data_IF_717198600122
#
_entry.id   IF_717198600122
#
_cell.length_a   1.000
_cell.length_b   1.000
_cell.length_c   1.000
_cell.angle_alpha   90.00
_cell.angle_beta   90.00
_cell.angle_gamma   90.00
#
_symmetry.space_group_name_H-M   'P 1'
#
loop_
_entity.id
_entity.type
_entity.pdbx_description
1 polymer ?
#
# COMPACT_ATOMS: atom_id res chain seq x y z
N UNK A 1 3.08 3.95 -2.76
CA UNK A 1 1.37 4.40 -2.77
C UNK A 1 1.23 4.90 -1.30
N UNK A 2 0.42 5.93 -1.29
CA UNK A 2 -0.26 6.54 -0.22
C UNK A 2 -2.04 5.52 -0.01
N UNK A 3 -1.92 5.00 1.49
CA UNK A 3 -3.26 4.27 1.92
C UNK A 3 -3.84 4.93 3.04
N UNK A 4 -4.98 4.62 3.86
CA UNK A 4 -5.30 5.17 4.90
C UNK A 4 -5.52 3.79 5.53
N UNK A 5 -5.18 3.90 6.76
CA UNK A 5 -4.76 2.62 7.56
C UNK A 5 -5.76 2.91 8.76
N UNK A 6 -6.72 1.89 9.28
CA UNK A 6 -7.44 2.01 10.24
C UNK A 6 -8.72 2.80 10.39
N UNK A 7 -9.05 2.36 11.46
CA UNK A 7 -10.85 3.38 11.78
C UNK A 7 -10.44 5.31 11.43
N UNK A 8 -9.45 5.45 11.99
CA UNK A 8 -8.98 7.03 11.54
C UNK A 8 -8.68 7.34 10.39
N UNK A 9 -8.39 6.70 9.43
CA UNK A 9 -7.96 6.20 8.59
C UNK A 9 -6.33 7.16 8.02
N UNK A 10 -5.31 6.57 8.84
CA UNK A 10 -4.22 7.07 9.38
C UNK A 10 -3.16 7.32 8.09
N UNK A 11 -2.67 8.07 7.53
CA UNK A 11 -2.37 8.10 6.36
C UNK A 11 -0.74 7.33 6.16
N UNK A 12 -0.82 6.62 5.11
CA UNK A 12 0.61 5.52 5.19
C UNK A 12 1.29 5.41 3.82
N UNK A 13 2.50 5.98 3.48
CA UNK A 13 3.26 5.24 2.55
C UNK A 13 3.74 4.04 2.33
N UNK A 14 2.98 3.55 1.26
CA UNK A 14 3.37 2.33 1.28
C UNK A 14 4.55 1.75 -0.06
N UNK A 15 5.26 1.06 0.12
CA UNK A 15 5.52 0.48 -1.26
C UNK A 15 4.97 -1.02 -1.70
N UNK A 16 4.96 -0.61 -2.59
CA UNK A 16 4.05 -1.77 -3.59
C UNK A 16 5.00 -2.65 -4.04
N UNK A 17 4.88 -4.13 -3.77
CA UNK A 17 6.40 -4.46 -3.82
C UNK A 17 6.22 -6.48 -4.12
N UNK A 18 6.59 -6.85 -5.34
CA UNK A 18 5.71 -8.15 -5.82
C UNK A 18 7.14 -9.29 -5.39
N UNK A 19 8.38 -9.04 -5.07
CA UNK A 19 9.20 -9.97 -4.43
C UNK A 19 8.69 -9.93 -3.04
N UNK A 20 8.01 -9.02 -1.89
CA UNK A 20 7.55 -9.15 -0.86
C UNK A 20 7.01 -9.97 -0.77
N UNK A 21 7.27 -11.01 0.67
CA UNK A 21 6.09 -12.80 0.63
C UNK A 21 4.91 -12.25 1.61
N UNK A 22 4.96 -11.23 1.94
CA UNK A 22 4.17 -10.57 3.31
C UNK A 22 3.83 -8.91 3.15
N UNK A 23 2.14 -8.91 3.61
CA UNK A 23 2.44 -7.07 4.01
C UNK A 23 2.85 -6.85 5.60
N UNK A 24 3.98 -5.38 5.21
CA UNK A 24 4.31 -5.07 6.08
C UNK A 24 4.01 -3.75 6.13
N UNK A 25 3.61 -3.32 7.98
CA UNK A 25 3.76 -2.45 8.38
C UNK A 25 4.33 -1.93 9.69
N UNK A 26 4.98 -0.46 9.49
CA UNK A 26 5.81 0.04 11.04
C UNK A 26 5.37 -0.02 12.01
N UNK A 27 5.94 -0.94 12.66
CA UNK A 27 5.24 -0.35 14.25
C UNK A 27 4.70 1.08 14.29
N UNK A 28 5.63 1.70 14.65
CA UNK A 28 4.58 3.36 14.67
C UNK A 28 3.67 3.90 13.59
N UNK A 29 3.35 3.35 12.66
CA UNK A 29 2.16 3.69 11.41
C UNK A 29 1.27 2.29 12.26
N UNK A 30 1.80 1.67 12.48
CA UNK A 30 0.53 0.87 13.65
C UNK A 30 0.12 1.00 14.52
N UNK A 31 0.88 2.19 15.50
CA UNK A 31 0.49 2.81 16.89
C UNK A 31 -0.34 3.76 16.69
N UNK A 32 -0.30 4.26 15.04
CA UNK A 32 -0.83 5.73 14.68
C UNK A 32 -1.79 5.03 14.20
N UNK A 33 -2.09 4.36 13.30
CA UNK A 33 -3.27 3.73 13.16
C UNK A 33 -4.31 3.09 14.41
N UNK A 34 -3.89 2.90 15.32
CA UNK A 34 -4.70 2.48 16.25
C UNK A 34 -5.05 0.68 16.14
N UNK A 35 -4.33 -0.09 15.55
CA UNK A 35 -3.92 -1.23 15.10
C UNK A 35 -4.04 -2.14 16.40
N UNK A 36 -5.30 -2.99 16.26
CA UNK A 36 -5.25 -4.26 16.93
C UNK A 36 -4.28 -5.34 16.28
N UNK A 37 -3.77 -5.72 17.30
CA UNK A 37 -2.68 -6.95 17.13
C UNK A 37 -2.38 -7.75 17.68
N UNK A 38 -1.51 -8.50 17.39
CA UNK A 38 -1.61 -10.51 18.25
C UNK A 38 0.13 -10.66 18.24
N UNK A 39 0.96 -11.40 18.95
CA UNK A 39 2.33 -11.85 18.78
C UNK A 39 2.14 -12.82 17.69
N UNK A 40 3.33 -12.52 16.45
CA UNK A 40 3.82 -12.92 15.29
C UNK A 40 4.31 -14.65 15.72
N UNK A 41 4.20 -15.55 15.70
CA UNK A 41 5.07 -17.05 15.49
C UNK A 41 6.13 -17.04 14.50
N UNK A 42 6.82 -15.79 14.20
CA UNK A 42 8.00 -15.63 12.87
C UNK A 42 9.11 -14.48 12.94
N UNK A 43 9.62 -14.29 12.54
CA UNK A 43 10.57 -13.32 11.83
C UNK A 43 10.58 -13.34 10.44
N UNK A 44 11.01 -11.87 9.88
CA UNK A 44 11.35 -12.33 8.65
C UNK A 44 12.97 -12.20 8.15
N UNK A 45 13.19 -12.51 7.11
CA UNK A 45 14.66 -12.56 7.12
C UNK A 45 14.68 -11.93 5.46
N UNK A 46 15.57 -10.73 5.08
CA UNK A 46 15.84 -10.27 3.66
C UNK A 46 17.12 -11.19 3.13
N UNK A 47 16.88 -10.27 1.71
CA UNK A 47 18.15 -11.07 1.10
C UNK A 47 19.16 -11.33 1.62
N UNK A 48 19.89 -10.08 1.87
CA UNK A 48 21.68 -9.51 3.05
C UNK A 48 21.74 -10.63 4.09
N UNK A 49 20.24 -11.57 4.34
CA UNK A 49 20.51 -12.28 5.65
C UNK A 49 20.34 -11.37 7.23
N UNK A 50 19.88 -10.16 6.81
CA UNK A 50 19.15 -9.45 7.97
C UNK A 50 17.95 -9.50 8.38
N UNK A 51 18.05 -9.98 9.51
CA UNK A 51 16.22 -10.10 9.87
C UNK A 51 15.50 -9.25 10.81
N UNK A 52 14.77 -8.88 10.10
CA UNK A 52 13.41 -7.82 10.37
C UNK A 52 12.92 -8.38 11.87
N UNK A 53 12.73 -7.64 12.97
CA UNK A 53 11.85 -8.46 13.71
C UNK A 53 10.78 -7.65 13.96
N UNK A 54 9.90 -9.07 13.68
CA UNK A 54 8.47 -8.87 13.52
C UNK A 54 8.19 -9.05 15.14
N UNK A 55 7.41 -8.12 15.71
CA UNK A 55 6.35 -7.38 16.69
C UNK A 55 5.24 -7.60 16.86
N UNK A 56 4.92 -7.83 15.88
CA UNK A 56 2.74 -8.07 15.99
C UNK A 56 2.20 -8.31 14.08
N UNK A 57 1.01 -9.11 14.55
CA UNK A 57 0.49 -9.43 13.24
C UNK A 57 -0.93 -8.48 13.66
N UNK A 58 -1.41 -7.85 12.44
CA UNK A 58 -2.83 -6.87 12.28
C UNK A 58 -2.93 -7.37 11.58
N UNK A 59 -4.17 -8.53 12.13
CA UNK A 59 -5.57 -9.12 10.88
C UNK A 59 -6.89 -8.13 11.00
N UNK A 60 -7.16 -8.26 9.54
CA UNK A 60 -8.61 -7.60 9.59
C UNK A 60 -8.34 -6.45 9.19
N UNK A 61 -7.16 -6.00 8.77
CA UNK A 61 -7.15 -4.37 8.82
C UNK A 61 -7.70 -3.37 7.43
N UNK A 62 -9.10 -2.58 8.14
CA UNK A 62 -9.38 -2.15 7.44
C UNK A 62 -8.18 -0.86 6.27
N UNK A 63 -8.22 -0.58 4.99
CA UNK A 63 -7.50 -0.16 4.47
C UNK A 63 -8.14 0.63 3.11
N UNK A 64 -8.26 1.91 3.16
CA UNK A 64 -8.63 2.95 2.20
C UNK A 64 -7.53 3.04 1.16
N UNK A 65 -8.34 2.41 -0.12
CA UNK A 65 -6.95 2.94 -1.25
C UNK A 65 -7.05 4.35 -1.91
N UNK A 66 -6.36 4.70 -2.43
CA UNK A 66 -6.87 6.60 -3.12
C UNK A 66 -7.56 6.23 -4.18
N UNK A 67 -8.14 5.21 -4.69
CA UNK A 67 -9.45 5.21 -5.29
C UNK A 67 -10.62 5.49 -4.13
N UNK A 68 -10.76 5.54 -2.95
CA UNK A 68 -11.76 5.35 -1.73
C UNK A 68 -12.25 3.45 -1.54
N UNK A 69 -11.68 3.48 -2.12
CA UNK A 69 -12.08 1.83 -2.17
C UNK A 69 -11.62 1.10 -0.78
N UNK A 70 -12.29 0.41 -0.25
CA UNK A 70 -11.98 0.19 0.99
C UNK A 70 -11.51 -1.38 0.83
N UNK A 71 -10.27 -1.75 1.43
CA UNK A 71 -9.68 -3.61 1.24
C UNK A 71 -9.69 -3.86 2.93
N UNK A 72 -9.71 -5.18 3.38
CA UNK A 72 -9.41 -5.87 4.38
C UNK A 72 -7.40 -6.82 3.93
N UNK A 73 -6.79 -6.15 5.08
CA UNK A 73 -5.68 -6.47 4.80
C UNK A 73 -4.93 -7.06 6.18
N UNK A 74 -4.28 -7.95 5.62
CA UNK A 74 -2.93 -8.76 7.27
C UNK A 74 -1.84 -8.28 6.91
N UNK A 75 -1.76 -7.24 8.14
CA UNK A 75 -0.16 -6.76 8.00
C UNK A 75 0.47 -7.69 9.28
N UNK A 76 2.13 -7.89 8.84
CA UNK A 76 2.73 -7.95 9.96
C UNK A 76 3.97 -6.71 10.22
N UNK A 77 3.58 -6.69 11.26
CA UNK A 77 4.08 -5.30 12.36
C UNK A 77 5.50 -5.52 12.48
N UNK A 78 6.54 -4.63 12.33
CA UNK A 78 8.20 -4.63 12.19
C UNK A 78 8.56 -3.55 12.95
N UNK A 79 9.38 -4.21 13.66
CA UNK A 79 10.57 -3.19 14.36
C UNK A 79 11.38 -2.76 13.44
N UNK A 80 11.98 -1.50 13.67
CA UNK A 80 13.78 -0.88 12.55
C UNK A 80 13.15 0.24 11.41
N UNK A 81 14.13 0.12 11.12
CA UNK A 81 14.28 1.36 9.64
C UNK A 81 13.71 0.25 8.54
N UNK A 82 12.49 0.29 8.53
CA UNK A 82 11.69 -0.57 7.05
C UNK A 82 10.68 0.15 6.69
N UNK A 83 10.16 -0.21 5.28
CA UNK A 83 8.97 0.89 5.15
C UNK A 83 8.13 -0.01 5.04
N UNK A 84 6.69 0.77 5.38
CA UNK A 84 5.62 -0.21 4.87
C UNK A 84 5.24 -0.71 3.88
N UNK A 85 5.08 -2.09 3.38
CA UNK A 85 4.98 -2.75 2.39
C UNK A 85 3.52 -3.56 1.92
N UNK A 86 3.22 -2.78 0.60
CA UNK A 86 2.00 -4.28 0.48
C UNK A 86 2.64 -5.30 -0.83
N UNK A 87 2.99 -6.36 -0.11
CA UNK A 87 3.53 -7.96 -0.76
C UNK A 87 2.60 -8.13 -1.39
N UNK A 88 3.18 -9.36 -2.03
CA UNK A 88 1.47 -10.31 -2.76
C UNK A 88 0.68 -10.60 -1.99
N UNK A 89 0.61 -10.94 -0.67
CA UNK A 89 -1.21 -11.00 -0.72
C UNK A 89 -1.91 -9.58 -1.03
N UNK A 90 -1.39 -8.69 -0.65
CA UNK A 90 -2.85 -7.78 -1.24
C UNK A 90 -2.36 -7.54 -2.71
N UNK A 91 -1.39 -8.04 -3.46
CA UNK A 91 -1.31 -7.94 -4.60
C UNK A 91 -2.30 -9.04 -5.68
N UNK A 92 -2.36 -10.47 -4.98
CA UNK A 92 -3.10 -11.73 -4.90
C UNK A 92 -4.35 -11.85 -5.29
N UNK A 93 -4.55 -11.19 -3.60
CA UNK A 93 -6.01 -10.97 -3.15
C UNK A 93 -6.64 -9.77 -3.95
N UNK A 94 -6.65 -8.74 -4.63
CA UNK A 94 -6.74 -7.98 -5.61
C UNK A 94 -7.05 -8.01 -6.85
N UNK A 95 -5.91 -8.86 -7.06
CA UNK A 95 -5.74 -9.20 -8.76
C UNK A 95 -5.10 -8.14 -9.19
N UNK A 96 -3.90 -7.90 -8.67
CA UNK A 96 -3.07 -6.44 -9.04
C UNK A 96 -2.05 -6.84 -10.25
N UNK A 97 -2.26 -6.54 -11.65
CA UNK A 97 -1.24 -6.89 -12.32
C UNK A 97 -0.07 -5.81 -12.73
N UNK A 98 1.12 -6.22 -12.73
CA UNK A 98 2.19 -5.06 -13.28
C UNK A 98 2.62 -5.79 -14.85
N UNK A 99 1.99 -4.46 -15.60
CA UNK A 99 1.75 -4.10 -17.17
C UNK A 99 2.59 -3.11 -17.18
N UNK A 100 3.66 -3.16 -18.76
CA UNK A 100 4.49 -2.59 -19.55
C UNK A 100 3.53 -1.91 -20.03
N UNK A 101 3.64 0.18 -20.02
CA UNK A 101 3.09 0.29 -20.49
C UNK A 101 3.85 1.56 -21.61
N UNK A 102 3.67 1.46 -22.89
CA UNK A 102 4.81 2.57 -23.69
C UNK A 102 4.55 3.87 -23.27
N UNK A 103 3.73 4.65 -22.51
CA UNK A 103 3.93 5.65 -22.61
C UNK A 103 3.77 6.13 -20.79
N UNK A 104 4.17 5.38 -20.25
CA UNK A 104 3.82 5.38 -18.71
C UNK A 104 5.17 4.41 -18.13
N UNK A 105 5.38 3.34 -18.27
CA UNK A 105 6.63 2.96 -18.50
C UNK A 105 6.07 1.40 -17.05
N UNK A 106 6.46 1.12 -16.34
CA UNK A 106 6.16 0.34 -15.55
C UNK A 106 4.54 0.31 -14.94
N UNK A 107 3.68 -0.09 -14.87
CA UNK A 107 2.15 0.80 -13.89
C UNK A 107 2.17 -1.14 -13.14
N UNK A 108 1.32 -0.31 -12.22
CA UNK A 108 0.55 -1.30 -11.37
C UNK A 108 -1.08 -1.00 -11.97
N UNK A 109 -1.72 -2.07 -12.00
CA UNK A 109 -2.97 -1.59 -12.49
C UNK A 109 -4.03 -2.66 -11.83
N UNK A 110 -5.28 -2.73 -11.58
CA UNK A 110 -6.37 -3.16 -11.10
C UNK A 110 -7.78 -2.92 -11.16
N UNK A 111 -8.47 -4.10 -12.17
CA UNK A 111 -9.74 -3.71 -11.92
C UNK A 111 -10.52 -3.68 -10.74
N UNK A 112 -11.94 -2.36 -10.71
CA UNK A 112 -12.68 -1.41 -9.85
C UNK A 112 -14.02 -3.02 -10.36
N UNK A 113 -14.50 -2.71 -8.92
CA UNK A 113 -16.22 -3.47 -9.20
C UNK A 113 -16.88 -3.04 -10.51
N UNK A 114 -16.61 -1.64 -11.11
CA UNK A 114 -17.44 -2.02 -12.06
C UNK A 114 -16.76 -1.87 -13.78
N UNK A 115 -15.84 -2.69 -13.73
CA UNK A 115 -15.16 -3.44 -14.30
C UNK A 115 -13.74 -2.06 -15.08
N UNK A 116 -13.75 -0.81 -14.73
CA UNK A 116 -12.84 0.14 -15.16
C UNK A 116 -11.29 -0.54 -14.47
N UNK A 117 -10.26 0.06 -15.19
CA UNK A 117 -9.15 -0.29 -14.63
C UNK A 117 -8.09 0.60 -14.23
N UNK A 118 -8.09 1.12 -12.63
CA UNK A 118 -7.34 2.25 -12.54
C UNK A 118 -5.34 1.66 -12.80
N UNK A 119 -4.87 2.27 -13.22
CA UNK A 119 -3.53 2.51 -13.43
C UNK A 119 -2.47 3.36 -12.82
N UNK A 120 -1.71 2.83 -12.09
CA UNK A 120 -0.82 3.66 -11.09
C UNK A 120 0.84 3.36 -11.68
N UNK A 121 1.34 4.42 -12.15
CA UNK A 121 2.58 3.90 -12.75
C UNK A 121 3.75 4.00 -11.32
N UNK A 122 4.72 2.83 -11.79
CA UNK A 122 5.78 2.54 -10.63
C UNK A 122 7.05 3.88 -10.80
N UNK A 123 6.99 3.83 -11.88
CA UNK A 123 8.37 4.66 -12.36
C UNK A 123 7.93 5.92 -13.30
N UNK A 124 7.85 7.19 -12.93
CA UNK A 124 8.27 8.06 -13.86
C UNK A 124 9.60 8.56 -14.78
N UNK A 125 9.60 8.37 -15.83
CA UNK A 125 10.48 8.11 -16.67
C UNK A 125 12.28 9.15 -15.96
N UNK A 126 11.79 10.15 -15.63
CA UNK A 126 12.73 11.24 -15.30
C UNK A 126 12.59 11.71 -13.55
N UNK A 127 12.39 10.92 -12.29
CA UNK A 127 12.67 11.08 -11.42
C UNK A 127 13.14 10.24 -10.81
N UNK A 128 14.26 9.99 -9.48
CA UNK A 128 15.07 9.81 -8.86
C UNK A 128 13.94 9.51 -7.52
N UNK A 129 13.84 8.36 -7.01
CA UNK A 129 13.60 8.14 -5.61
C UNK A 129 12.05 7.11 -5.53
N UNK A 130 11.71 6.97 -4.52
CA UNK A 130 9.98 6.42 -4.59
C UNK A 130 8.91 6.91 -4.21
N UNK A 131 9.58 8.23 -3.50
CA UNK A 131 8.58 9.32 -3.09
C UNK A 131 7.93 9.63 -4.29
N UNK A 132 6.98 9.29 -4.66
CA UNK A 132 6.37 9.95 -5.65
C UNK A 132 4.56 9.75 -5.60
N UNK A 133 3.48 10.94 -5.88
CA UNK A 133 2.78 11.39 -5.89
C UNK A 133 1.92 9.98 -7.02
N UNK A 134 0.52 10.02 -6.69
CA UNK A 134 0.15 9.71 -7.59
C UNK A 134 -0.82 10.24 -9.06
N UNK A 135 -0.34 9.56 -10.21
CA UNK A 135 -0.91 10.17 -11.66
C UNK A 135 -1.80 8.81 -11.61
N UNK A 136 -3.42 9.38 -11.70
CA UNK A 136 -4.17 8.47 -12.27
C UNK A 136 -5.03 8.52 -13.33
N UNK A 137 -5.54 7.29 -14.22
CA UNK A 137 -5.70 6.93 -15.43
C UNK A 137 -6.75 7.77 -15.89
N UNK A 138 -7.35 8.47 -15.07
CA UNK A 138 -8.86 9.39 -15.17
C UNK A 138 -8.97 10.44 -14.95
N UNK A 139 -8.46 11.66 -15.61
CA UNK A 139 -9.00 12.84 -15.01
C UNK A 139 -9.66 13.38 -14.04
N UNK A 140 -11.23 12.69 -13.80
CA UNK A 140 -12.53 13.15 -13.93
C UNK A 140 -13.27 13.08 -12.63
N UNK A 141 -12.47 12.16 -11.57
CA UNK A 141 -13.19 12.05 -9.70
C UNK A 141 -12.39 12.41 -9.14
N UNK A 142 -10.95 12.85 -9.18
CA UNK A 142 -9.91 13.24 -8.27
C UNK A 142 -10.52 14.61 -8.03
N UNK A 143 -10.81 15.11 -9.04
CA UNK A 143 -11.46 16.79 -8.58
C UNK A 143 -12.38 16.81 -7.83
N UNK A 144 -13.22 15.71 -7.91
CA UNK A 144 -14.30 16.11 -6.73
C UNK A 144 -14.46 15.14 -5.41
N UNK A 145 -13.27 14.78 -5.56
CA UNK A 145 -12.62 14.06 -4.09
C UNK A 145 -12.16 15.27 -3.41
N UNK A 146 -11.42 16.16 -4.04
CA UNK A 146 -10.80 16.74 -3.15
C UNK A 146 -11.47 18.27 -2.73
N UNK A 147 -12.38 18.44 -3.74
CA UNK A 147 -13.52 19.22 -3.28
C UNK A 147 -14.30 19.07 -2.43
N UNK A 148 -14.47 17.62 -1.80
CA UNK A 148 -15.15 17.19 -0.45
C UNK A 148 -14.39 17.50 0.39
N UNK A 149 -13.04 16.86 0.09
CA UNK A 149 -12.06 16.76 1.66
C UNK A 149 -12.10 17.99 1.61
N UNK A 150 -12.80 19.26 2.37
CA UNK A 150 -12.50 20.56 2.94
C UNK A 150 -12.56 19.98 3.79
N UNK A 151 -10.90 19.88 4.45
CA UNK A 151 -10.75 20.14 5.98
C UNK A 151 -11.40 21.50 6.66
N UNK A 152 -12.42 21.00 7.66
CA UNK A 152 -12.73 21.87 8.44
C UNK A 152 -11.87 21.50 9.94
#
# INVERSE_FOLDING_TARGET
>A
MQVFVGKERYPVMALVDTGSEHNIITKDAAIKASLKNRKPNMNLRGIGGHTTSLIGLAEFTQVMLPSGEEKEIQFFIARGAVHTVLGRPFLEDNNIRLDFSQKKGEIFSYQEGDGRRLCMPICKPNMLGWQRGMELCSMEKIKDWFSKVKLK
#
